data_IF_302391112487
#
_entry.id   IF_302391112487
#
_cell.length_a   1.000
_cell.length_b   1.000
_cell.length_c   1.000
_cell.angle_alpha   90.00
_cell.angle_beta   90.00
_cell.angle_gamma   90.00
#
_symmetry.space_group_name_H-M   'P 1'
#
loop_
_entity.id
_entity.type
_entity.pdbx_description
1 polymer ?
#
# COMPACT_ATOMS: atom_id res chain seq x y z
N UNK A 1 1.31 -36.47 -34.36
CA UNK A 1 1.75 -34.57 -33.95
C UNK A 1 1.03 -34.71 -33.31
N UNK A 2 -0.61 -34.55 -33.56
CA UNK A 2 -1.57 -34.56 -32.74
C UNK A 2 -1.70 -34.83 -30.99
N UNK A 3 -1.11 -36.16 -30.91
CA UNK A 3 -0.91 -36.51 -29.70
C UNK A 3 0.24 -36.37 -28.68
N UNK A 4 1.41 -35.79 -29.27
CA UNK A 4 2.48 -35.09 -28.13
C UNK A 4 2.05 -33.66 -28.25
N UNK A 5 1.19 -32.94 -29.21
CA UNK A 5 0.82 -31.53 -28.87
C UNK A 5 -0.16 -31.76 -27.55
N UNK A 6 -0.86 -33.06 -27.35
CA UNK A 6 -1.99 -32.93 -26.27
C UNK A 6 -1.15 -33.34 -25.45
N UNK A 7 -0.29 -33.65 -25.41
CA UNK A 7 0.71 -34.22 -23.50
C UNK A 7 1.37 -33.29 -23.27
N UNK A 8 1.91 -32.10 -24.37
CA UNK A 8 2.82 -31.04 -24.35
C UNK A 8 1.83 -30.12 -23.18
N UNK A 9 0.71 -29.82 -23.90
CA UNK A 9 -0.39 -28.83 -23.08
C UNK A 9 -0.48 -29.37 -21.94
N UNK A 10 -1.16 -30.34 -21.62
CA UNK A 10 -0.87 -31.01 -20.38
C UNK A 10 -0.44 -31.25 -19.37
N UNK A 11 1.38 -31.35 -19.42
CA UNK A 11 2.33 -30.87 -18.72
C UNK A 11 2.09 -29.31 -18.58
N UNK A 12 1.72 -28.76 -19.14
CA UNK A 12 2.04 -26.98 -19.19
C UNK A 12 1.01 -26.75 -18.02
N UNK A 13 -0.47 -27.49 -18.18
CA UNK A 13 -1.29 -27.23 -16.90
C UNK A 13 -0.99 -27.78 -15.49
N UNK A 14 -0.50 -28.88 -15.71
CA UNK A 14 -0.23 -29.58 -14.47
C UNK A 14 1.15 -28.59 -13.62
N UNK A 15 2.29 -28.27 -14.67
CA UNK A 15 3.09 -27.07 -14.29
C UNK A 15 2.70 -26.01 -13.33
N UNK A 16 1.44 -25.46 -13.73
CA UNK A 16 1.23 -23.80 -13.68
C UNK A 16 -0.35 -24.29 -12.20
N UNK A 17 -0.50 -25.43 -11.75
CA UNK A 17 -1.16 -26.09 -10.73
C UNK A 17 0.02 -25.89 -9.45
N UNK A 18 0.98 -26.78 -10.05
CA UNK A 18 2.37 -27.01 -9.01
C UNK A 18 2.45 -26.03 -8.40
N UNK A 19 2.67 -24.84 -9.46
CA UNK A 19 3.81 -23.29 -9.00
C UNK A 19 2.46 -22.35 -7.78
N UNK A 20 1.03 -22.18 -8.86
CA UNK A 20 0.17 -21.78 -7.04
C UNK A 20 0.23 -22.59 -5.76
N UNK A 21 0.34 -24.01 -5.30
CA UNK A 21 0.14 -24.42 -4.79
C UNK A 21 1.49 -24.63 -3.71
N UNK A 22 2.49 -24.71 -4.38
CA UNK A 22 3.67 -24.26 -4.21
C UNK A 22 3.73 -22.81 -3.31
N UNK A 23 3.31 -21.79 -3.98
CA UNK A 23 2.96 -19.97 -3.42
C UNK A 23 2.42 -20.20 -2.12
N UNK A 24 1.40 -21.01 -1.80
CA UNK A 24 0.50 -20.98 -0.84
C UNK A 24 1.01 -21.88 0.48
N UNK A 25 2.02 -22.87 -0.15
CA UNK A 25 2.79 -23.05 1.20
C UNK A 25 3.84 -22.33 1.70
N UNK A 26 4.62 -21.39 0.78
CA UNK A 26 5.53 -20.47 1.12
C UNK A 26 5.11 -19.24 1.73
N UNK A 27 3.34 -19.23 1.57
CA UNK A 27 2.95 -18.61 2.02
C UNK A 27 2.83 -17.98 3.56
N UNK A 28 1.83 -19.27 3.79
CA UNK A 28 1.35 -20.06 4.92
C UNK A 28 2.76 -20.66 6.42
N UNK A 29 4.27 -21.05 5.57
CA UNK A 29 5.68 -21.12 6.24
C UNK A 29 5.82 -19.37 6.71
N UNK A 30 6.44 -18.98 5.91
CA UNK A 30 6.54 -17.77 6.15
C UNK A 30 5.67 -16.91 7.22
N UNK A 31 4.13 -17.24 6.93
CA UNK A 31 3.54 -16.60 8.65
C UNK A 31 3.51 -16.88 10.03
N UNK A 32 3.63 -18.90 9.99
CA UNK A 32 4.18 -19.20 10.77
C UNK A 32 5.23 -18.02 12.21
N UNK A 33 6.03 -17.40 11.05
CA UNK A 33 7.13 -17.01 11.43
C UNK A 33 7.63 -15.43 11.50
N UNK A 34 5.82 -14.47 11.59
CA UNK A 34 5.62 -13.35 11.43
C UNK A 34 5.84 -13.13 13.28
N UNK A 35 6.78 -11.96 13.42
CA UNK A 35 7.08 -11.60 14.41
C UNK A 35 6.04 -9.73 14.89
N UNK A 36 6.11 -9.22 13.94
CA UNK A 36 5.16 -7.85 14.27
C UNK A 36 4.17 -8.22 12.62
N UNK A 37 2.74 -7.54 13.66
CA UNK A 37 1.83 -7.53 13.06
C UNK A 37 1.11 -5.51 13.26
N UNK A 38 1.64 -4.70 11.86
CA UNK A 38 1.26 -3.40 12.27
C UNK A 38 -0.34 -3.19 11.73
N UNK A 39 -1.05 -3.21 12.04
CA UNK A 39 -2.61 -2.17 11.55
C UNK A 39 -1.79 -1.17 11.21
N UNK A 40 -2.34 -1.36 9.25
CA UNK A 40 -1.98 0.11 8.82
C UNK A 40 -3.28 0.99 8.46
N UNK A 41 -4.36 0.30 8.77
CA UNK A 41 -5.73 0.90 8.17
C UNK A 41 -6.87 0.21 9.48
N UNK A 42 -7.19 0.77 10.24
CA UNK A 42 -8.39 0.51 11.23
C UNK A 42 -9.79 0.67 10.81
N UNK A 43 -10.25 1.33 9.61
CA UNK A 43 -11.23 1.22 8.69
C UNK A 43 -11.54 -0.31 7.94
N UNK A 44 -10.12 -1.18 7.98
CA UNK A 44 -10.55 -2.26 7.42
C UNK A 44 -10.26 -3.59 8.17
N UNK A 45 -9.53 -3.53 9.39
CA UNK A 45 -9.29 -4.64 9.97
C UNK A 45 -10.20 -4.16 11.18
N UNK A 46 -10.48 -4.88 11.98
CA UNK A 46 -11.64 -5.23 12.92
C UNK A 46 -12.95 -3.77 12.78
N UNK A 47 -13.17 -3.41 11.72
CA UNK A 47 -14.15 -3.11 11.60
C UNK A 47 -15.49 -3.62 10.74
N UNK A 48 -16.66 -3.82 11.03
CA UNK A 48 -17.88 -4.23 10.54
C UNK A 48 -18.28 -3.60 9.02
N UNK A 49 -17.70 -2.00 8.75
CA UNK A 49 -18.63 -1.55 7.40
C UNK A 49 -17.18 -1.19 6.71
N UNK A 50 -16.53 -1.50 5.87
CA UNK A 50 -15.51 -0.71 4.32
C UNK A 50 -16.25 0.60 4.12
N UNK A 51 -15.81 1.76 4.46
CA UNK A 51 -15.97 2.50 4.53
C UNK A 51 -14.82 3.78 3.68
N UNK A 52 -14.64 3.04 2.23
CA UNK A 52 -13.31 3.18 2.04
C UNK A 52 -13.80 3.77 0.66
N UNK A 53 -12.99 4.96 -0.66
CA UNK A 53 -13.27 4.80 -1.70
C UNK A 53 -13.72 3.80 -2.83
N UNK A 54 -14.08 3.53 -3.70
CA UNK A 54 -14.71 2.85 -4.36
C UNK A 54 -13.70 2.61 -5.44
N UNK A 55 -13.35 1.30 -5.79
CA UNK A 55 -12.59 0.61 -6.72
C UNK A 55 -10.91 1.31 -6.16
N UNK A 56 -10.88 1.67 -4.77
CA UNK A 56 -9.45 1.98 -4.72
C UNK A 56 -8.59 0.98 -4.29
N UNK A 57 -7.39 1.11 -4.36
CA UNK A 57 -6.50 0.31 -3.20
C UNK A 57 -6.22 0.74 -2.35
N UNK A 58 -6.15 -0.17 -1.18
CA UNK A 58 -5.96 0.44 0.25
C UNK A 58 -4.87 -0.67 1.03
N UNK A 59 -3.90 -0.39 1.70
CA UNK A 59 -2.88 -1.38 2.36
C UNK A 59 -4.13 -1.79 4.17
N UNK A 60 -4.42 -3.01 4.40
CA UNK A 60 -4.76 -3.36 5.59
C UNK A 60 -3.79 -3.57 6.66
N UNK A 61 -3.12 -4.40 6.85
CA UNK A 61 -2.03 -4.88 7.21
C UNK A 61 -0.65 -4.79 6.92
N UNK A 62 0.09 -4.73 7.72
CA UNK A 62 1.57 -4.83 7.41
C UNK A 62 2.09 -6.06 8.59
N UNK A 63 2.89 -6.96 7.88
CA UNK A 63 3.56 -8.60 8.57
C UNK A 63 4.69 -8.43 8.45
N UNK A 64 5.52 -8.69 9.33
CA UNK A 64 6.92 -8.89 9.24
C UNK A 64 7.45 -10.17 9.86
N UNK A 65 8.07 -11.22 8.85
CA UNK A 65 8.57 -12.28 9.28
C UNK A 65 9.98 -12.52 8.80
N UNK A 66 10.24 -13.81 9.69
CA UNK A 66 11.78 -13.94 9.46
C UNK A 66 11.44 -15.18 8.66
N UNK A 67 12.27 -15.62 7.65
CA UNK A 67 11.92 -16.46 6.36
C UNK A 67 13.48 -17.19 6.80
N UNK A 68 13.56 -18.62 6.27
CA UNK A 68 14.29 -19.40 6.71
C UNK A 68 15.86 -19.56 5.98
N UNK A 69 16.33 -18.45 5.30
CA UNK A 69 17.61 -17.63 5.83
C UNK A 69 17.69 -16.70 6.57
N UNK A 70 16.85 -16.64 7.66
CA UNK A 70 17.17 -15.78 8.49
C UNK A 70 17.13 -14.06 8.30
N UNK A 71 16.22 -13.90 6.80
CA UNK A 71 16.61 -12.70 6.60
C UNK A 71 14.84 -11.95 7.16
N UNK A 72 15.00 -10.75 7.78
CA UNK A 72 13.82 -10.01 7.39
C UNK A 72 12.86 -9.87 6.21
N UNK A 73 11.67 -9.99 5.92
CA UNK A 73 10.71 -9.98 5.35
C UNK A 73 9.03 -9.04 5.79
N UNK A 74 8.88 -8.43 4.52
CA UNK A 74 7.90 -7.53 4.86
C UNK A 74 6.86 -7.95 4.20
N UNK A 75 5.65 -8.26 4.39
CA UNK A 75 4.37 -8.38 3.71
C UNK A 75 3.45 -7.99 3.96
N UNK A 76 2.58 -7.20 2.86
CA UNK A 76 1.45 -6.46 3.15
C UNK A 76 0.42 -6.75 2.95
N UNK A 77 -0.65 -6.73 3.37
CA UNK A 77 -2.17 -6.98 3.15
C UNK A 77 -2.99 -5.83 2.41
N UNK A 78 -3.27 -6.15 1.00
CA UNK A 78 -3.68 -5.20 0.14
C UNK A 78 -5.06 -5.43 -0.20
N UNK A 79 -6.09 -4.32 -0.24
CA UNK A 79 -7.41 -4.69 -0.65
C UNK A 79 -7.74 -3.82 -1.76
N UNK A 80 -8.39 -3.87 -2.38
CA UNK A 80 -9.03 -2.92 -3.36
C UNK A 80 -10.64 -3.11 -3.08
N UNK A 81 -11.30 -2.14 -3.15
CA UNK A 81 -12.81 -1.87 -2.66
C UNK A 81 -13.33 -2.49 -3.62
N UNK A 82 -14.72 -2.43 -3.99
CA UNK A 82 -15.62 -3.20 -5.09
C UNK A 82 -15.72 -1.96 -5.55
N UNK A 83 -16.50 -1.59 -6.77
CA UNK A 83 -16.66 -1.08 -7.44
C UNK A 83 -17.82 -1.22 -8.73
N UNK A 84 -19.22 -1.21 -8.47
CA UNK A 84 -20.20 -1.45 -9.65
C UNK A 84 -20.40 -2.27 -9.34
N UNK A 85 -20.17 -3.28 -10.61
CA UNK A 85 -20.23 -4.76 -10.80
C UNK A 85 -18.80 -5.17 -10.93
N UNK A 86 -17.67 -4.85 -10.72
CA UNK A 86 -16.16 -5.42 -10.64
C UNK A 86 -16.48 -5.56 -9.18
N UNK A 87 -16.14 -6.86 -8.63
CA UNK A 87 -16.02 -7.23 -7.31
C UNK A 87 -14.31 -6.61 -6.59
N UNK A 88 -14.37 -6.64 -5.60
CA UNK A 88 -12.85 -6.21 -5.03
C UNK A 88 -12.08 -7.48 -4.72
N UNK A 89 -10.68 -6.89 -4.71
CA UNK A 89 -10.01 -7.42 -4.59
C UNK A 89 -8.31 -7.47 -3.59
N UNK A 90 -8.47 -9.02 -3.01
CA UNK A 90 -7.00 -9.24 -2.29
C UNK A 90 -6.26 -9.61 -2.39
N UNK A 91 -4.87 -9.53 -1.73
CA UNK A 91 -3.88 -9.98 -2.16
C UNK A 91 -2.84 -9.23 -1.20
N UNK A 92 -1.92 -10.68 -0.76
CA UNK A 92 -0.77 -10.66 -0.24
C UNK A 92 0.61 -10.29 -1.41
N UNK A 93 1.30 -9.12 -0.65
CA UNK A 93 2.75 -8.84 -1.74
C UNK A 93 3.70 -8.63 -0.84
N UNK A 94 4.84 -8.76 -1.01
CA UNK A 94 6.29 -9.00 -0.40
C UNK A 94 6.29 -7.69 -0.81
N UNK A 95 7.26 -6.89 0.23
CA UNK A 95 7.92 -5.42 -0.04
C UNK A 95 9.13 -5.62 -0.42
N UNK A 96 9.39 -4.95 -1.43
CA UNK A 96 11.01 -4.90 -1.93
C UNK A 96 11.63 -3.73 -1.79
N UNK A 97 12.92 -3.26 -0.87
CA UNK A 97 13.78 -2.78 -0.65
C UNK A 97 13.27 -1.60 0.16
N UNK A 98 13.52 -0.45 -0.23
CA UNK A 98 12.80 0.74 0.85
C UNK A 98 11.35 0.94 0.70
N UNK A 99 11.03 0.20 -0.43
CA UNK A 99 9.22 0.49 -0.70
C UNK A 99 8.46 0.35 0.62
N UNK A 100 7.27 1.33 0.73
CA UNK A 100 6.25 1.05 1.63
C UNK A 100 5.32 -0.31 0.83
N UNK A 101 3.98 -0.49 2.23
CA UNK A 101 2.41 -1.22 1.21
C UNK A 101 2.25 -0.60 0.43
N UNK A 102 1.73 1.06 0.61
CA UNK A 102 0.95 1.44 -0.62
C UNK A 102 2.06 1.72 -1.94
N UNK A 103 3.16 1.70 -2.22
CA UNK A 103 3.85 1.59 -3.29
C UNK A 103 3.90 0.35 -3.81
N UNK A 104 3.90 -1.14 -3.05
CA UNK A 104 4.17 -2.59 -3.05
C UNK A 104 2.23 -2.59 -4.17
N UNK A 105 1.55 -2.02 -4.21
CA UNK A 105 0.12 -2.58 -5.18
C UNK A 105 0.79 -2.96 -6.36
N UNK A 106 1.50 -2.71 -6.91
CA UNK A 106 1.83 -3.28 -8.48
C UNK A 106 2.41 -4.65 -8.39
N UNK A 107 3.04 -4.92 -6.94
CA UNK A 107 4.17 -6.13 -7.10
C UNK A 107 2.88 -7.52 -7.13
N UNK A 108 3.52 -8.13 -7.61
CA UNK A 108 3.23 -9.30 -8.00
C UNK A 108 2.58 -10.09 -6.40
N UNK A 109 1.21 -10.73 -6.68
CA UNK A 109 0.82 -11.65 -5.32
C UNK A 109 1.55 -12.56 -4.87
N UNK A 110 1.89 -12.77 -3.47
CA UNK A 110 2.43 -14.04 -2.81
C UNK A 110 1.65 -14.62 -2.23
N UNK A 111 1.08 -15.94 -3.70
CA UNK A 111 0.09 -17.09 -3.00
C UNK A 111 -1.45 -16.26 -3.34
N UNK A 112 -2.29 -16.94 -3.88
CA UNK A 112 -3.61 -16.62 -4.39
C UNK A 112 -4.24 -15.34 -4.09
N UNK A 113 -4.20 -14.60 -5.46
CA UNK A 113 -5.64 -13.11 -5.16
C UNK A 113 -7.00 -14.09 -4.99
N UNK A 114 -7.59 -13.43 -4.07
CA UNK A 114 -9.51 -13.20 -3.61
C UNK A 114 -9.58 -11.82 -4.40
N UNK A 115 -10.82 -12.36 -4.62
CA UNK A 115 -12.70 -11.45 -5.61
C UNK A 115 -13.27 -11.63 -5.02
N UNK A 116 -13.44 -10.50 -3.84
CA UNK A 116 -14.68 -10.41 -3.03
C UNK A 116 -15.69 -9.12 -3.51
N UNK A 117 -17.06 -9.31 -3.00
CA UNK A 117 -18.60 -8.54 -2.70
C UNK A 117 -17.95 -8.16 -1.32
N UNK A 118 -18.04 -8.69 -0.20
CA UNK A 118 -18.33 -8.70 1.45
C UNK A 118 -17.04 -9.14 1.61
N UNK A 119 -16.33 -8.36 2.55
CA UNK A 119 -15.00 -8.87 3.23
C UNK A 119 -14.99 -7.93 4.69
N UNK A 120 -14.62 -9.25 5.51
CA UNK A 120 -14.60 -8.76 7.01
C UNK A 120 -12.56 -9.22 7.65
N UNK A 121 -12.05 -8.52 7.46
CA UNK A 121 -10.49 -8.54 8.22
C UNK A 121 -10.92 -8.29 9.48
N UNK A 122 -10.40 -9.37 10.66
CA UNK A 122 -10.22 -9.59 12.05
C UNK A 122 -9.03 -10.06 11.99
N UNK A 123 -8.53 -9.07 13.16
CA UNK A 123 -6.70 -9.23 13.61
C UNK A 123 -6.97 -9.47 15.38
N UNK A 124 -6.92 -10.59 16.04
CA UNK A 124 -7.07 -10.64 17.45
C UNK A 124 -6.57 -11.80 17.88
N UNK A 125 -6.03 -11.74 18.84
CA UNK A 125 -5.13 -12.87 19.54
C UNK A 125 -3.92 -13.38 18.38
N UNK A 126 -3.49 -12.64 17.97
CA UNK A 126 -2.12 -13.64 17.15
C UNK A 126 -2.87 -13.97 15.89
N UNK A 127 -4.27 -14.51 15.99
CA UNK A 127 -5.06 -14.71 14.89
C UNK A 127 -5.34 -14.07 13.88
N UNK A 128 -5.20 -13.66 12.58
CA UNK A 128 -5.48 -13.08 11.47
C UNK A 128 -6.86 -13.84 10.68
N UNK A 129 -8.23 -13.61 11.20
CA UNK A 129 -9.00 -14.39 10.36
C UNK A 129 -9.57 -13.36 8.60
N UNK A 130 -9.54 -13.65 7.44
CA UNK A 130 -10.21 -12.96 6.19
C UNK A 130 -11.17 -14.03 5.87
N UNK A 131 -12.32 -13.47 5.66
CA UNK A 131 -13.57 -13.84 5.32
C UNK A 131 -14.18 -12.89 3.82
N UNK A 132 -13.51 -13.49 2.72
CA UNK A 132 -14.28 -12.55 1.86
C UNK A 132 -15.54 -13.69 1.17
N UNK A 133 -16.63 -12.70 0.91
CA UNK A 133 -17.99 -13.58 1.29
C UNK A 133 -18.26 -14.85 1.71
N UNK A 134 -18.30 -15.91 1.58
CA UNK A 134 -18.12 -16.81 1.72
C UNK A 134 -17.16 -17.71 2.36
N UNK A 135 -16.15 -17.36 2.18
CA UNK A 135 -14.86 -18.35 2.40
C UNK A 135 -14.20 -17.98 3.59
N UNK A 136 -13.74 -18.66 4.46
CA UNK A 136 -13.02 -18.34 5.53
C UNK A 136 -11.52 -18.97 5.61
N UNK A 137 -10.29 -17.42 5.89
CA UNK A 137 -9.34 -17.98 5.60
C UNK A 137 -8.64 -17.19 6.84
N UNK A 138 -7.86 -18.03 7.54
CA UNK A 138 -7.18 -18.09 8.71
C UNK A 138 -5.61 -17.93 8.98
N UNK A 139 -4.61 -16.87 9.33
CA UNK A 139 -3.27 -17.35 9.64
C UNK A 139 -3.27 -17.52 11.36
N UNK A 140 -2.45 -18.53 11.79
CA UNK A 140 -1.87 -18.17 12.90
C UNK A 140 -0.60 -18.04 13.13
N UNK A 141 -0.43 -16.89 13.93
CA UNK A 141 1.31 -16.02 13.87
C UNK A 141 1.87 -17.06 15.44
N UNK A 142 2.55 -18.24 14.99
CA UNK A 142 2.82 -18.92 16.30
C UNK A 142 3.67 -17.98 17.02
N UNK A 143 4.55 -17.45 16.68
CA UNK A 143 5.92 -16.85 16.97
C UNK A 143 5.46 -14.98 17.85
N UNK A 144 4.36 -14.49 18.04
CA UNK A 144 3.70 -13.49 18.80
C UNK A 144 3.19 -14.17 20.17
N UNK A 145 2.77 -15.21 19.96
CA UNK A 145 2.48 -16.04 20.88
C UNK A 145 3.61 -16.50 22.29
N UNK A 146 4.95 -16.47 21.39
CA UNK A 146 6.11 -16.93 22.13
C UNK A 146 6.72 -16.21 22.88
N UNK A 147 6.86 -15.73 24.15
CA UNK A 147 7.90 -14.69 25.37
C UNK A 147 9.23 -15.10 25.11
N UNK A 148 9.27 -16.68 24.30
CA UNK A 148 10.98 -16.73 23.99
C UNK A 148 11.03 -16.57 22.11
N UNK A 149 11.38 -15.43 22.16
CA UNK A 149 12.50 -14.85 21.33
C UNK A 149 12.68 -13.51 21.63
N UNK A 150 13.04 -13.14 23.27
CA UNK A 150 13.68 -11.38 23.18
C UNK A 150 15.33 -11.96 22.59
N UNK A 151 15.09 -11.26 21.70
CA UNK A 151 16.45 -10.65 21.14
C UNK A 151 15.86 -9.56 21.03
N UNK A 152 16.47 -8.25 21.88
CA UNK A 152 16.59 -7.28 21.87
C UNK A 152 17.72 -6.77 21.28
N UNK A 153 17.25 -5.55 19.99
CA UNK A 153 17.71 -4.80 19.28
C UNK A 153 16.86 -3.42 19.42
N UNK A 154 17.62 -2.43 20.55
CA UNK A 154 16.80 -1.85 20.81
C UNK A 154 16.31 -0.38 19.94
N UNK A 155 15.09 -0.47 20.43
CA UNK A 155 14.37 0.84 19.53
C UNK A 155 13.40 0.97 20.43
N UNK A 156 13.20 2.34 21.57
CA UNK A 156 12.43 2.72 22.06
C UNK A 156 11.41 3.16 21.30
N UNK A 157 10.25 2.63 21.60
CA UNK A 157 8.69 2.48 21.53
C UNK A 157 8.40 3.52 22.69
N UNK A 158 8.30 5.04 22.43
CA UNK A 158 7.70 5.76 22.85
C UNK A 158 6.61 5.84 22.07
N UNK A 159 5.40 5.15 22.34
CA UNK A 159 3.54 5.48 22.47
C UNK A 159 3.52 6.66 23.01
N UNK A 160 3.63 7.97 22.59
CA UNK A 160 3.36 9.18 23.03
C UNK A 160 1.87 9.26 21.96
N UNK A 161 0.76 9.55 22.78
CA UNK A 161 -0.49 9.72 22.11
C UNK A 161 -0.57 11.38 21.65
N UNK A 162 0.70 11.10 20.56
CA UNK A 162 1.22 12.70 19.42
C UNK A 162 -0.32 13.26 19.15
N UNK A 163 -0.25 14.30 18.84
CA UNK A 163 -1.59 15.48 18.88
C UNK A 163 -1.76 14.58 17.04
N UNK A 164 -3.03 14.69 17.00
CA UNK A 164 -3.59 14.23 15.11
C UNK A 164 -3.35 15.56 14.21
N UNK A 165 -2.61 15.46 13.64
CA UNK A 165 -2.71 16.68 11.83
C UNK A 165 -3.87 16.70 11.27
N UNK A 166 -4.31 17.59 11.21
CA UNK A 166 -5.88 17.99 10.49
C UNK A 166 -5.56 18.36 8.81
N UNK A 167 -6.52 17.87 8.01
CA UNK A 167 -6.32 18.89 7.08
C UNK A 167 -5.96 19.70 6.51
N UNK A 168 -4.71 19.80 5.28
CA UNK A 168 -4.68 20.83 4.82
C UNK A 168 -2.76 21.05 5.77
N UNK A 169 -3.00 20.19 7.01
CA UNK A 169 -1.27 20.25 7.50
C UNK A 169 -0.68 19.63 6.05
N UNK A 170 0.58 20.18 5.92
CA UNK A 170 2.10 19.59 5.50
C UNK A 170 2.54 17.89 6.49
N UNK A 171 2.55 17.10 6.03
CA UNK A 171 3.02 15.99 6.70
C UNK A 171 3.99 15.56 6.78
N UNK A 172 4.38 15.37 5.20
CA UNK A 172 6.11 15.04 4.85
C UNK A 172 6.64 16.45 4.29
N UNK A 173 7.60 16.69 4.39
CA UNK A 173 8.43 17.96 3.59
C UNK A 173 9.83 17.42 3.17
N UNK A 174 9.61 17.24 1.74
CA UNK A 174 10.66 16.99 0.93
C UNK A 174 11.30 18.67 0.34
N UNK A 175 12.87 18.57 0.47
CA UNK A 175 13.16 20.07 0.19
C UNK A 175 13.85 20.10 -1.36
N UNK A 176 14.45 21.21 -2.04
CA UNK A 176 14.78 21.05 -3.47
C UNK A 176 16.12 20.18 -3.39
N UNK A 177 16.99 19.71 -2.34
CA UNK A 177 17.83 18.71 -2.69
C UNK A 177 17.25 17.02 -2.11
N UNK A 178 16.25 17.04 -2.54
CA UNK A 178 15.86 15.65 -2.03
C UNK A 178 15.49 14.82 -0.89
N UNK A 179 16.21 15.93 0.02
CA UNK A 179 15.64 15.86 1.71
C UNK A 179 14.71 15.84 2.09
N UNK A 180 14.12 14.41 2.74
CA UNK A 180 12.90 14.37 3.52
C UNK A 180 13.31 14.97 5.00
N UNK A 181 12.40 16.03 5.22
CA UNK A 181 12.96 16.83 6.82
C UNK A 181 11.99 16.35 7.68
N UNK A 182 10.59 15.91 7.13
CA UNK A 182 9.17 15.76 8.02
C UNK A 182 8.66 14.38 7.29
N UNK A 183 8.63 13.69 8.49
CA UNK A 183 7.86 12.57 7.91
C UNK A 183 6.60 11.81 9.38
N UNK A 184 5.54 12.15 8.92
CA UNK A 184 4.54 12.66 9.92
C UNK A 184 3.13 12.09 9.26
N UNK A 185 2.77 11.51 8.40
CA UNK A 185 2.02 11.23 7.72
C UNK A 185 1.05 10.22 8.65
N UNK A 186 1.36 9.39 9.20
CA UNK A 186 0.92 8.37 10.23
C UNK A 186 0.26 9.38 11.29
N UNK A 187 0.04 10.59 11.17
CA UNK A 187 -0.48 11.19 12.26
C UNK A 187 -1.74 12.22 11.28
N UNK A 188 -2.06 12.29 10.10
CA UNK A 188 -3.06 12.95 9.77
C UNK A 188 -4.71 12.02 9.97
N UNK A 189 -5.66 12.81 10.32
CA UNK A 189 -6.67 12.72 10.77
C UNK A 189 -7.61 12.07 9.86
N UNK A 190 -7.41 11.89 8.59
CA UNK A 190 -8.17 11.14 7.60
C UNK A 190 -6.72 10.58 6.42
N UNK A 191 -6.26 11.12 5.32
CA UNK A 191 -5.33 10.89 4.55
C UNK A 191 -4.31 11.80 4.43
N UNK A 192 -3.21 11.36 3.55
CA UNK A 192 -2.68 12.32 3.05
C UNK A 192 -2.56 12.02 1.13
N UNK A 193 -2.32 13.10 0.84
CA UNK A 193 -2.06 12.87 -0.72
C UNK A 193 -1.16 13.79 -1.14
N UNK A 194 -0.38 13.57 -1.87
CA UNK A 194 1.10 14.21 -2.64
C UNK A 194 0.89 15.47 -3.41
N UNK A 195 1.55 16.23 -3.24
CA UNK A 195 1.92 17.22 -3.75
C UNK A 195 3.36 18.05 -4.49
N UNK A 196 3.41 18.18 -5.53
CA UNK A 196 4.85 19.39 -6.00
C UNK A 196 4.95 20.27 -5.24
N UNK A 197 5.85 20.21 -5.00
CA UNK A 197 6.09 21.43 -3.82
C UNK A 197 7.70 21.93 -4.09
N UNK A 198 8.33 21.04 -4.32
CA UNK A 198 9.91 20.92 -4.60
C UNK A 198 10.88 20.13 -5.76
N UNK A 199 11.72 21.31 -6.02
CA UNK A 199 12.15 20.57 -7.44
C UNK A 199 12.78 19.08 -7.83
N UNK A 200 12.66 18.32 -6.23
CA UNK A 200 12.73 16.95 -6.33
C UNK A 200 12.13 15.96 -7.25
N UNK A 201 13.06 15.19 -8.20
CA UNK A 201 12.69 14.13 -8.77
C UNK A 201 11.83 12.94 -8.46
N UNK A 202 12.62 12.77 -7.41
CA UNK A 202 12.68 11.13 -6.90
C UNK A 202 11.55 11.15 -5.58
N UNK A 203 11.28 12.07 -5.55
CA UNK A 203 10.37 12.65 -3.95
C UNK A 203 9.74 13.45 -3.92
N UNK A 204 8.24 13.92 -3.62
CA UNK A 204 7.71 14.09 -3.43
C UNK A 204 7.14 14.55 -1.88
N UNK A 205 6.58 15.80 -1.54
CA UNK A 205 5.35 16.26 -0.40
C UNK A 205 4.42 15.71 0.25
N UNK A 206 3.80 15.72 0.97
CA UNK A 206 2.71 15.08 1.26
C UNK A 206 1.81 16.20 2.10
N UNK A 207 -0.12 16.07 1.92
CA UNK A 207 -0.27 17.31 2.70
C UNK A 207 -1.43 16.30 3.32
N UNK A 208 -2.27 16.37 4.50
CA UNK A 208 -3.14 16.08 5.45
C UNK A 208 -4.37 15.86 4.49
N UNK A 209 -5.06 15.00 4.18
CA UNK A 209 -6.76 15.29 3.66
C UNK A 209 -6.84 13.97 2.76
N UNK A 210 -7.98 14.77 2.02
CA UNK A 210 -8.72 13.69 0.98
C UNK A 210 -8.10 14.06 -0.49
N UNK A 211 -7.62 13.35 -1.68
CA UNK A 211 -6.64 13.54 -2.70
C UNK A 211 -7.67 14.36 -3.77
N UNK A 212 -8.08 15.21 -3.89
CA UNK A 212 -8.72 15.53 -4.30
C UNK A 212 -7.89 16.58 -5.70
N UNK A 213 -7.05 15.83 -6.05
CA UNK A 213 -5.92 16.74 -7.22
C UNK A 213 -6.71 16.73 -8.66
N UNK A 214 -6.21 17.69 -8.78
CA UNK A 214 -6.85 18.13 -10.48
C UNK A 214 -8.19 18.98 -10.18
N UNK A 215 -8.75 18.96 -9.23
CA UNK A 215 -10.01 19.56 -9.44
C UNK A 215 -10.01 21.41 -9.21
N UNK A 216 -10.68 22.20 -8.99
CA UNK A 216 -9.86 23.40 -9.15
C UNK A 216 -9.79 24.15 -7.65
N UNK A 217 -9.03 24.96 -7.65
CA UNK A 217 -8.29 25.40 -6.44
C UNK A 217 -7.76 24.37 -5.49
N UNK A 218 -7.63 23.28 -5.91
CA UNK A 218 -7.13 21.99 -5.52
C UNK A 218 -5.54 21.65 -6.40
N UNK A 219 -4.92 20.93 -5.62
CA UNK A 219 -3.23 21.05 -5.67
C UNK A 219 -3.28 19.71 -7.16
N UNK A 220 -2.72 20.08 -7.95
CA UNK A 220 -2.47 19.65 -9.90
C UNK A 220 -1.97 18.08 -9.49
N UNK A 221 -2.48 17.20 -9.99
CA UNK A 221 -1.90 15.71 -9.88
C UNK A 221 -0.58 15.47 -10.47
N UNK A 222 0.17 14.99 -9.76
CA UNK A 222 1.40 14.90 -10.52
C UNK A 222 1.33 13.57 -11.52
N UNK A 223 2.10 14.36 -12.81
CA UNK A 223 2.19 13.40 -13.69
C UNK A 223 3.83 12.64 -13.80
N UNK A 224 4.43 12.80 -12.99
CA UNK A 224 5.89 12.97 -12.62
C UNK A 224 7.07 13.30 -13.82
N UNK A 225 8.16 13.70 -13.57
CA UNK A 225 9.13 14.62 -14.18
C UNK A 225 9.70 14.13 -15.76
N UNK A 226 10.14 12.37 -15.42
CA UNK A 226 10.41 12.06 -16.42
C UNK A 226 9.65 11.65 -17.68
N UNK A 227 8.45 12.10 -17.67
CA UNK A 227 7.74 11.96 -18.95
C UNK A 227 7.70 13.48 -19.63
N UNK A 228 8.29 14.85 -18.61
CA UNK A 228 8.07 15.81 -19.27
C UNK A 228 9.12 16.66 -19.66
N UNK A 229 10.71 16.18 -19.11
CA UNK A 229 11.58 16.64 -19.38
C UNK A 229 12.20 18.28 -18.88
N UNK A 230 11.18 18.95 -18.13
CA UNK A 230 11.45 20.12 -17.36
C UNK A 230 12.41 19.96 -16.04
N UNK A 231 12.79 21.50 -16.17
CA UNK A 231 13.90 21.17 -14.67
C UNK A 231 13.17 22.19 -13.86
N UNK A 232 12.56 23.17 -14.27
CA UNK A 232 11.43 24.29 -13.23
C UNK A 232 10.01 23.37 -13.44
N UNK A 233 9.63 22.82 -12.41
CA UNK A 233 8.59 22.33 -12.20
C UNK A 233 7.50 23.86 -12.15
N UNK A 234 7.65 24.39 -11.44
CA UNK A 234 7.05 25.48 -10.61
C UNK A 234 6.32 26.85 -11.99
N UNK A 235 6.28 26.34 -13.12
CA UNK A 235 5.73 27.31 -14.16
C UNK A 235 4.16 27.37 -14.90
N UNK A 236 3.64 28.40 -15.29
CA UNK A 236 2.25 27.97 -16.35
C UNK A 236 2.36 27.10 -16.59
N UNK A 237 1.35 26.39 -16.66
CA UNK A 237 0.66 25.44 -17.54
C UNK A 237 1.63 23.92 -17.21
N UNK A 238 2.71 24.07 -16.13
CA UNK A 238 3.63 22.98 -15.95
C UNK A 238 3.27 21.18 -15.92
N UNK A 239 3.80 20.86 -17.06
CA UNK A 239 3.75 19.59 -17.69
C UNK A 239 3.66 18.62 -16.49
N UNK A 240 4.03 19.03 -15.57
CA UNK A 240 4.12 18.12 -14.06
C UNK A 240 3.47 17.43 -13.71
N UNK A 241 2.36 18.88 -13.65
CA UNK A 241 0.88 18.55 -13.06
C UNK A 241 -0.19 18.39 -14.18
N UNK A 242 -1.26 17.69 -14.06
CA UNK A 242 -2.45 17.84 -14.33
C UNK A 242 -3.78 18.72 -13.85
N UNK A 243 -4.65 19.02 -14.28
CA UNK A 243 -6.07 19.70 -13.60
C UNK A 243 -6.94 18.71 -14.27
N UNK A 244 -7.98 18.57 -13.96
CA UNK A 244 -9.11 17.80 -14.18
C UNK A 244 -10.08 19.24 -15.15
N UNK A 245 -10.64 19.09 -16.34
CA UNK A 245 -11.60 20.04 -16.92
C UNK A 245 -11.22 21.02 -17.44
N UNK A 246 -11.67 22.04 -17.27
CA UNK A 246 -10.88 23.66 -17.94
C UNK A 246 -9.82 24.18 -17.35
N UNK A 247 -9.81 23.47 -15.88
CA UNK A 247 -8.74 24.19 -14.99
C UNK A 247 -7.33 23.85 -15.25
N UNK A 248 -6.62 24.73 -14.89
CA UNK A 248 -4.64 25.39 -15.82
C UNK A 248 -4.02 24.76 -14.90
N UNK A 249 -2.95 24.60 -14.96
CA UNK A 249 -2.28 23.88 -13.84
C UNK A 249 -1.47 25.40 -13.51
N UNK A 250 -1.29 26.17 -12.18
CA UNK A 250 -0.57 27.13 -11.73
C UNK A 250 0.66 27.18 -10.83
N UNK A 251 0.78 27.93 -10.73
CA UNK A 251 2.06 27.74 -9.17
C UNK A 251 1.74 28.85 -7.84
N UNK A 252 1.60 28.64 -6.76
CA UNK A 252 0.95 29.10 -5.75
C UNK A 252 1.97 28.80 -4.89
N UNK A 253 2.71 29.97 -4.06
CA UNK A 253 3.31 29.11 -3.13
C UNK A 253 4.20 28.24 -2.70
N UNK A 254 5.15 28.36 -4.55
CA UNK A 254 5.73 26.92 -5.18
C UNK A 254 4.90 25.96 -5.28
N UNK A 255 3.55 25.59 -5.17
CA UNK A 255 2.98 24.66 -5.39
C UNK A 255 2.05 24.80 -6.05
N UNK A 256 2.22 23.74 -6.99
CA UNK A 256 1.23 22.86 -8.25
C UNK A 256 -0.43 23.04 -8.01
N UNK A 257 -0.82 23.98 -8.14
CA UNK A 257 -2.38 23.97 -7.81
C UNK A 257 -3.26 24.32 -9.25
N UNK A 258 -4.26 23.76 -9.27
CA UNK A 258 -5.40 23.71 -10.77
C UNK A 258 -6.24 25.34 -10.48
N UNK A 259 -5.40 26.22 -11.24
CA UNK A 259 -7.00 27.42 -11.63
C UNK A 259 -8.05 27.51 -12.26
#
# INVERSE_FOLDING_TARGET
MRLLQIVILSFLFISCEQRKQRDDIALKDAFTSVYEVSEINDRLVNNPEIDLAPGAWHSALKLKARVNDFSNKEYCLLVKTPYELEPGKLKFVQVEGSNNCSDSIFNPAVGKEYDFYNLFIEYRDSVLSINPDKEKIGFNFFNLKSEAVEISIDGQLNSKSEAKLKDGQVCRQVLDSCEVTIDECDRCENSSYYVKNSACSSAYSKVCGIDNCGEKNNPACIRGEVATGVKDYCIQDSPVGFCIGAARVGCVDKMLICE
#
